data_IF_136144860107
#
_entry.id   IF_136144860107
#
_cell.length_a   1.000
_cell.length_b   1.000
_cell.length_c   1.000
_cell.angle_alpha   90.00
_cell.angle_beta   90.00
_cell.angle_gamma   90.00
#
_symmetry.space_group_name_H-M   'P 1'
#
loop_
_entity.id
_entity.type
_entity.pdbx_description
1 polymer ?
#
# COMPACT_ATOMS: atom_id res chain seq x y z
N UNK A 1 26.80 19.59 -8.44
CA UNK A 1 25.03 19.10 -8.46
C UNK A 1 24.44 18.59 -9.88
N UNK A 2 26.02 18.33 -10.41
CA UNK A 2 25.64 17.17 -11.62
C UNK A 2 25.83 15.97 -11.00
N UNK A 3 25.99 15.60 -10.27
CA UNK A 3 25.67 14.19 -10.21
C UNK A 3 24.78 13.96 -9.60
N UNK A 4 23.63 14.80 -9.03
CA UNK A 4 22.59 13.95 -8.74
C UNK A 4 21.18 14.15 -10.22
N UNK A 5 21.43 15.44 -10.69
CA UNK A 5 20.63 15.11 -12.01
C UNK A 5 21.42 14.10 -13.02
N UNK A 6 22.19 13.63 -13.01
CA UNK A 6 22.78 12.12 -13.88
C UNK A 6 21.74 11.25 -13.01
N UNK A 7 21.76 10.87 -11.98
CA UNK A 7 21.31 10.04 -11.16
C UNK A 7 20.07 10.03 -11.65
N UNK A 8 19.36 10.84 -11.34
CA UNK A 8 17.56 11.06 -11.71
C UNK A 8 17.47 10.74 -12.72
N UNK A 9 18.70 11.39 -14.28
CA UNK A 9 18.33 10.57 -15.16
C UNK A 9 18.65 9.51 -15.94
N UNK A 10 18.69 8.89 -15.12
CA UNK A 10 19.83 7.14 -15.25
C UNK A 10 18.15 6.14 -14.35
N UNK A 11 17.55 6.90 -13.51
CA UNK A 11 16.26 6.80 -13.01
C UNK A 11 15.03 6.43 -13.63
N UNK A 12 15.02 7.60 -14.28
CA UNK A 12 13.87 8.03 -15.41
C UNK A 12 13.96 7.09 -16.52
N UNK A 13 15.18 7.10 -17.26
CA UNK A 13 15.34 5.94 -18.18
C UNK A 13 15.34 4.34 -17.72
N UNK A 14 15.41 3.48 -16.48
CA UNK A 14 14.86 2.71 -16.11
C UNK A 14 13.90 2.68 -16.10
N UNK A 15 12.95 3.59 -15.71
CA UNK A 15 11.57 3.80 -15.53
C UNK A 15 10.79 3.55 -16.72
N UNK A 16 11.54 4.11 -17.81
CA UNK A 16 10.56 3.99 -19.24
C UNK A 16 11.21 2.41 -19.51
N UNK A 17 11.96 2.12 -19.70
CA UNK A 17 12.36 0.75 -20.38
C UNK A 17 11.47 -0.19 -19.86
N UNK A 18 11.67 0.02 -18.38
CA UNK A 18 10.90 -1.49 -17.60
C UNK A 18 9.57 -1.46 -17.66
N UNK A 19 8.84 0.15 -18.13
CA UNK A 19 7.55 -0.03 -17.50
C UNK A 19 7.02 0.07 -16.28
N UNK A 20 7.88 0.17 -15.28
CA UNK A 20 8.25 -0.23 -13.66
C UNK A 20 6.62 0.63 -12.80
N UNK A 21 6.64 1.60 -13.62
CA UNK A 21 5.45 2.52 -13.28
C UNK A 21 4.02 2.31 -13.37
N UNK A 22 4.00 1.14 -13.92
CA UNK A 22 2.40 0.37 -13.86
C UNK A 22 2.83 -0.99 -12.81
N UNK A 23 3.51 -1.65 -12.63
CA UNK A 23 4.18 -2.02 -11.62
C UNK A 23 3.69 -1.33 -9.84
N UNK A 24 4.71 -0.61 -9.91
CA UNK A 24 4.70 0.31 -8.48
C UNK A 24 3.27 1.08 -8.33
N UNK A 25 2.46 1.63 -9.50
CA UNK A 25 1.36 1.88 -8.71
C UNK A 25 -0.02 0.53 -8.39
N UNK A 26 0.34 -0.53 -8.96
CA UNK A 26 -0.36 -1.71 -8.48
C UNK A 26 -0.25 -2.15 -7.21
N UNK A 27 1.03 -2.26 -7.04
CA UNK A 27 1.16 -2.37 -5.22
C UNK A 27 0.97 -1.33 -4.33
N UNK A 28 1.14 -0.29 -4.60
CA UNK A 28 0.82 0.59 -4.28
C UNK A 28 -0.66 0.81 -3.89
N UNK A 29 -1.63 0.79 -4.70
CA UNK A 29 -3.11 0.52 -4.41
C UNK A 29 -3.57 -0.49 -3.71
N UNK A 30 -3.18 -1.76 -4.43
CA UNK A 30 -2.90 -2.85 -3.73
C UNK A 30 -3.03 -3.11 -2.27
N UNK A 31 -1.53 -2.43 -2.04
CA UNK A 31 -1.25 -2.63 -0.57
C UNK A 31 -1.37 -1.69 0.67
N UNK A 32 -1.77 -0.19 -0.28
CA UNK A 32 -2.32 0.91 0.20
C UNK A 32 -3.68 0.29 1.12
N UNK A 33 -4.61 -0.57 -0.19
CA UNK A 33 -5.62 -0.84 0.41
C UNK A 33 -5.37 -1.85 1.58
N UNK A 34 -4.91 -2.67 1.32
CA UNK A 34 -4.34 -3.76 2.66
C UNK A 34 -4.58 -2.75 3.71
N UNK A 35 -3.43 -2.22 3.22
CA UNK A 35 -3.37 -1.08 5.54
C UNK A 35 -4.17 -0.21 5.70
N UNK A 36 -5.10 0.38 4.94
CA UNK A 36 -6.69 1.20 5.08
C UNK A 36 -7.52 0.17 5.83
N UNK A 37 -7.18 -1.21 5.26
CA UNK A 37 -8.64 -2.39 5.53
C UNK A 37 -8.50 -2.95 6.88
N UNK A 38 -7.12 -3.28 6.64
CA UNK A 38 -6.71 -3.72 8.09
C UNK A 38 -6.38 -3.04 9.39
N UNK A 39 -6.56 -1.54 9.84
CA UNK A 39 -6.34 -0.80 10.68
C UNK A 39 -8.14 -0.66 10.75
N UNK A 40 -8.86 -0.68 9.56
CA UNK A 40 -10.18 -0.71 9.78
C UNK A 40 -11.16 -2.26 10.55
N UNK A 41 -10.50 -3.10 10.73
CA UNK A 41 -10.70 -4.19 11.30
C UNK A 41 -10.44 -4.08 12.32
N UNK A 42 -9.63 -3.44 13.13
CA UNK A 42 -8.88 -2.88 14.21
C UNK A 42 -9.61 -2.35 14.53
N UNK A 43 -9.80 -1.14 14.40
CA UNK A 43 -10.67 0.20 14.85
C UNK A 43 -11.98 -0.12 15.16
N UNK A 44 -12.74 -1.11 14.25
CA UNK A 44 -14.23 -1.86 14.46
C UNK A 44 -14.15 -3.23 15.43
N UNK A 45 -13.15 -3.63 15.46
CA UNK A 45 -12.80 -4.83 16.75
C UNK A 45 -12.70 -4.19 18.25
N UNK A 46 -12.22 -2.84 18.08
CA UNK A 46 -11.60 -2.42 19.06
C UNK A 46 -12.80 -1.46 19.82
N UNK A 47 -13.82 -1.13 18.79
CA UNK A 47 -15.11 -0.58 18.98
C UNK A 47 -15.94 -1.55 19.78
N UNK A 48 -15.81 -2.80 18.82
CA UNK A 48 -16.57 -3.74 19.57
C UNK A 48 -16.36 -4.35 21.19
N UNK A 49 -15.19 -4.41 21.32
CA UNK A 49 -14.68 -4.69 22.77
C UNK A 49 -14.69 -3.83 23.54
N UNK A 50 -14.68 -2.83 23.32
CA UNK A 50 -15.10 -0.93 24.25
C UNK A 50 -14.03 -0.52 24.42
N UNK A 51 -12.74 -0.34 23.79
CA UNK A 51 -11.94 -0.03 24.35
C UNK A 51 -11.79 1.12 24.52
N UNK A 52 -11.10 1.74 25.54
CA UNK A 52 -11.28 2.74 26.10
C UNK A 52 -10.00 3.88 25.68
N UNK A 53 -8.51 2.96 25.76
CA UNK A 53 -7.34 3.68 25.65
C UNK A 53 -7.17 3.27 24.15
N UNK A 54 -6.95 4.74 23.85
CA UNK A 54 -5.89 4.93 22.32
C UNK A 54 -4.81 4.32 21.91
N UNK A 55 -4.10 4.08 23.11
CA UNK A 55 -2.75 3.81 23.09
C UNK A 55 -2.68 2.08 22.60
N UNK A 56 -3.62 1.46 22.78
CA UNK A 56 -4.08 0.12 22.50
C UNK A 56 -4.23 -0.12 20.96
N UNK A 57 -5.01 1.17 20.21
CA UNK A 57 -5.51 0.88 18.87
C UNK A 57 -4.35 0.91 17.97
N UNK A 58 -3.27 2.50 19.24
CA UNK A 58 -2.52 3.14 18.00
C UNK A 58 -1.42 1.97 17.62
N UNK A 59 -0.77 1.28 18.50
CA UNK A 59 -0.16 0.06 18.87
C UNK A 59 -0.71 -1.13 18.08
N UNK A 60 -1.71 -1.51 17.95
CA UNK A 60 -2.06 -2.96 17.36
C UNK A 60 -1.75 -2.36 15.94
N UNK A 61 -2.44 -0.86 15.37
CA UNK A 61 -2.59 -0.64 14.24
C UNK A 61 -1.09 -0.33 13.77
N UNK A 62 -0.70 0.09 14.11
CA UNK A 62 1.10 0.22 14.05
C UNK A 62 1.70 -1.02 13.78
N UNK A 63 1.68 -1.71 14.54
CA UNK A 63 1.93 -2.82 14.59
C UNK A 63 1.71 -4.10 13.80
N UNK A 64 0.22 -3.67 12.93
CA UNK A 64 0.03 -5.12 12.27
C UNK A 64 0.17 -4.20 10.84
N UNK A 65 0.85 -2.72 10.80
CA UNK A 65 0.86 -2.10 9.56
C UNK A 65 2.73 -2.42 8.92
N UNK A 66 3.01 -2.12 10.20
CA UNK A 66 4.82 -2.47 10.02
C UNK A 66 5.05 -4.00 9.67
N UNK A 67 4.07 -4.65 10.35
CA UNK A 67 4.57 -6.21 9.74
C UNK A 67 4.28 -6.55 8.48
N UNK A 68 2.91 -5.81 7.89
CA UNK A 68 2.53 -5.84 6.70
C UNK A 68 3.50 -5.03 5.41
N UNK A 69 4.36 -4.21 6.04
CA UNK A 69 5.13 -3.27 5.48
C UNK A 69 6.26 -3.87 5.22
N UNK A 70 6.86 -4.79 6.37
CA UNK A 70 8.14 -5.97 5.90
C UNK A 70 7.65 -6.88 5.29
N UNK A 71 6.21 -7.50 5.55
CA UNK A 71 5.91 -8.50 4.76
C UNK A 71 5.85 -8.30 3.21
N UNK A 72 5.44 -7.02 2.71
CA UNK A 72 5.61 -6.45 1.03
C UNK A 72 6.88 -6.33 0.82
N UNK A 73 7.74 -5.38 1.79
CA UNK A 73 8.81 -4.94 1.05
C UNK A 73 9.55 -6.23 0.41
N UNK A 74 9.89 -7.54 1.74
CA UNK A 74 10.40 -8.68 1.42
C UNK A 74 9.62 -9.72 -0.21
N UNK A 75 8.59 -9.62 0.27
CA UNK A 75 7.46 -10.21 -0.29
C UNK A 75 8.09 -9.69 -2.21
N UNK A 76 7.70 -8.46 -2.18
CA UNK A 76 7.87 -7.89 -3.51
C UNK A 76 9.19 -8.05 -3.85
N UNK A 77 10.36 -7.88 -3.56
CA UNK A 77 11.66 -7.86 -3.94
C UNK A 77 11.79 -9.45 -3.90
N UNK A 78 11.57 -10.05 -3.32
CA UNK A 78 12.15 -11.58 -3.66
C UNK A 78 11.10 -11.86 -4.81
N UNK A 79 10.28 -11.89 -5.08
CA UNK A 79 8.83 -12.11 -6.16
C UNK A 79 9.27 -11.45 -7.34
N UNK A 80 9.22 -10.17 -7.21
CA UNK A 80 9.97 -8.96 -8.46
C UNK A 80 11.17 -10.06 -9.04
N UNK A 81 12.17 -9.95 -8.14
CA UNK A 81 13.69 -10.06 -8.12
C UNK A 81 13.18 -11.49 -9.27
N UNK A 82 12.67 -12.80 -8.90
CA UNK A 82 12.92 -14.23 -9.34
C UNK A 82 11.95 -13.81 -10.98
N UNK A 83 10.86 -13.02 -10.61
CA UNK A 83 10.27 -12.77 -12.13
C UNK A 83 11.32 -11.80 -13.21
N UNK A 84 11.93 -11.01 -12.58
CA UNK A 84 13.08 -10.13 -13.62
C UNK A 84 14.09 -11.50 -13.97
N UNK A 85 14.37 -11.76 -13.58
CA UNK A 85 15.88 -13.28 -13.47
C UNK A 85 15.25 -14.03 -14.64
N UNK A 86 13.77 -14.37 -14.10
CA UNK A 86 13.31 -15.20 -15.62
C UNK A 86 13.57 -14.57 -16.58
N UNK A 87 12.43 -13.15 -16.57
CA UNK A 87 12.65 -12.36 -18.00
C UNK A 87 13.91 -12.05 -18.45
N UNK A 88 14.77 -12.33 -18.10
CA UNK A 88 16.12 -11.90 -18.99
C UNK A 88 16.59 -13.27 -19.55
N UNK A 89 16.26 -14.15 -18.47
CA UNK A 89 16.72 -15.52 -19.17
C UNK A 89 15.93 -16.17 -20.12
N UNK A 90 14.95 -15.95 -19.89
CA UNK A 90 13.92 -16.30 -21.35
C UNK A 90 14.38 -15.26 -22.58
N UNK A 91 14.98 -14.22 -22.57
CA UNK A 91 15.30 -13.50 -23.43
C UNK A 91 16.49 -13.81 -24.10
N UNK A 92 17.40 -13.50 -23.36
CA UNK A 92 19.41 -14.41 -23.71
C UNK A 92 18.66 -15.25 -24.35
N UNK A 93 17.84 -16.62 -23.83
CA UNK A 93 17.93 -18.12 -24.82
C UNK A 93 16.97 -17.81 -25.92
N UNK A 94 16.44 -17.05 -25.87
CA UNK A 94 15.70 -16.71 -27.50
C UNK A 94 16.32 -16.26 -28.39
N UNK A 95 17.48 -15.00 -27.85
CA UNK A 95 18.28 -13.88 -28.97
C UNK A 95 19.70 -14.88 -29.06
N UNK A 96 19.92 -16.26 -28.33
CA UNK A 96 21.10 -16.87 -28.19
C UNK A 96 21.85 -15.86 -27.87
N UNK A 97 22.50 -14.77 -27.13
CA UNK A 97 23.17 -14.13 -26.79
C UNK A 97 23.01 -13.92 -25.07
N UNK A 98 24.12 -13.15 -24.77
CA UNK A 98 24.05 -12.95 -22.81
C UNK A 98 23.83 -11.21 -23.08
N UNK A 99 23.03 -11.07 -21.80
CA UNK A 99 22.36 -9.65 -21.52
C UNK A 99 23.56 -8.65 -20.76
N UNK A 100 24.51 -9.53 -20.07
CA UNK A 100 25.36 -9.33 -19.57
C UNK A 100 25.89 -7.65 -19.13
N UNK A 101 25.65 -7.29 -18.87
CA UNK A 101 25.96 -5.63 -18.64
C UNK A 101 25.18 -4.59 -19.71
N UNK A 102 23.90 -5.18 -20.01
CA UNK A 102 23.21 -4.33 -21.11
C UNK A 102 22.40 -3.11 -20.48
N UNK A 103 21.63 -2.90 -20.67
CA UNK A 103 20.48 -1.28 -20.54
C UNK A 103 19.26 -2.40 -19.68
N UNK A 104 18.85 -3.54 -20.67
CA UNK A 104 17.76 -3.58 -20.22
C UNK A 104 17.89 -4.94 -18.48
N UNK A 105 18.91 -5.41 -18.51
CA UNK A 105 19.55 -6.19 -17.41
C UNK A 105 19.39 -5.57 -16.22
N UNK A 106 20.32 -4.22 -16.55
CA UNK A 106 20.48 -3.37 -15.45
C UNK A 106 19.13 -2.39 -15.24
N UNK A 107 18.46 -2.34 -15.78
CA UNK A 107 17.38 -1.48 -15.61
C UNK A 107 16.32 -2.92 -14.48
N UNK A 108 15.99 -3.63 -15.38
CA UNK A 108 15.70 -5.07 -14.34
C UNK A 108 15.75 -5.26 -13.31
N UNK A 109 17.24 -5.31 -12.71
CA UNK A 109 18.11 -5.11 -11.27
C UNK A 109 17.13 -4.28 -10.84
N UNK A 110 17.06 -2.86 -11.15
CA UNK A 110 16.13 -1.92 -10.06
C UNK A 110 14.73 -2.52 -9.86
N UNK A 111 14.32 -2.94 -10.75
CA UNK A 111 12.08 -3.25 -10.67
C UNK A 111 12.09 -3.70 -9.35
N UNK A 112 13.10 -4.83 -8.63
CA UNK A 112 12.46 -5.49 -7.28
C UNK A 112 12.56 -4.44 -6.21
N UNK A 113 13.26 -3.54 -6.03
CA UNK A 113 13.85 -2.88 -5.39
C UNK A 113 12.95 -2.18 -4.76
N UNK A 114 12.72 -1.06 -6.51
CA UNK A 114 11.32 0.37 -6.04
C UNK A 114 9.97 -0.33 -5.76
N UNK A 115 9.66 -1.76 -6.45
CA UNK A 115 8.08 -2.34 -6.10
C UNK A 115 8.47 -2.90 -4.67
N UNK A 116 9.53 -3.53 -4.00
CA UNK A 116 9.79 -3.57 -2.83
C UNK A 116 8.98 -2.29 -1.85
N UNK A 117 9.93 -1.07 -2.09
CA UNK A 117 9.77 0.21 -1.46
C UNK A 117 8.23 0.91 -1.17
N UNK A 118 7.63 0.78 -2.96
CA UNK A 118 6.26 1.22 -3.10
C UNK A 118 5.10 -0.06 -2.39
N UNK A 119 5.23 -1.15 -2.40
CA UNK A 119 4.87 -2.18 -1.92
C UNK A 119 4.67 -1.49 -0.52
N UNK A 120 6.23 -2.08 0.50
CA UNK A 120 6.28 -2.11 1.76
C UNK A 120 5.64 -0.54 2.52
N UNK A 121 6.18 0.72 1.77
CA UNK A 121 5.57 1.48 2.65
C UNK A 121 4.27 1.98 2.48
N UNK A 122 3.02 1.70 1.18
CA UNK A 122 1.96 2.27 1.16
C UNK A 122 1.16 1.74 2.17
N UNK A 123 1.22 0.84 2.76
CA UNK A 123 0.03 0.40 4.15
C UNK A 123 0.18 1.24 5.08
N UNK A 124 1.49 1.43 5.18
CA UNK A 124 2.21 2.51 6.47
C UNK A 124 1.27 3.59 6.67
N UNK A 125 1.49 4.29 5.45
CA UNK A 125 1.16 5.70 4.74
C UNK A 125 -0.70 5.62 4.83
N UNK A 126 -1.23 4.56 3.98
CA UNK A 126 -2.61 4.55 4.42
C UNK A 126 -3.11 4.50 6.18
N UNK A 127 -2.36 3.44 6.37
CA UNK A 127 -3.15 3.09 7.44
C UNK A 127 -2.37 4.74 8.83
N UNK A 128 -1.70 5.60 8.49
CA UNK A 128 -1.68 6.45 9.58
C UNK A 128 -2.44 7.54 9.34
N UNK A 129 -3.17 7.80 8.01
CA UNK A 129 -4.36 8.75 8.17
C UNK A 129 -5.50 8.05 8.72
N UNK A 130 -5.56 6.74 9.10
CA UNK A 130 -6.55 6.33 9.72
C UNK A 130 -6.44 6.25 11.56
N UNK A 131 -5.26 6.31 11.56
CA UNK A 131 -4.68 6.40 13.07
C UNK A 131 -4.65 7.87 13.79
N UNK A 132 -4.11 9.06 12.54
CA UNK A 132 -4.10 10.20 13.33
C UNK A 132 -5.27 10.57 14.45
N UNK A 133 -6.25 10.34 14.71
CA UNK A 133 -7.22 10.64 15.32
C UNK A 133 -7.07 10.01 16.85
N UNK A 134 -6.39 8.94 16.80
CA UNK A 134 -6.35 8.02 17.89
C UNK A 134 -5.06 8.96 18.99
N UNK A 135 -4.24 8.99 17.84
CA UNK A 135 -2.84 9.94 18.11
C UNK A 135 -3.19 11.12 18.72
N UNK A 136 -4.03 11.85 18.46
CA UNK A 136 -4.35 13.10 18.58
C UNK A 136 -5.32 13.06 19.98
N UNK A 137 -6.38 11.69 20.36
CA UNK A 137 -6.62 11.07 21.87
C UNK A 137 -5.69 10.61 22.31
N UNK A 138 -4.75 10.29 22.48
CA UNK A 138 -3.43 9.86 23.48
C UNK A 138 -2.79 11.43 23.56
N UNK A 139 -2.93 12.22 22.74
CA UNK A 139 -2.53 13.66 23.32
C UNK A 139 -3.31 14.31 24.27
N UNK A 140 -4.31 13.71 24.75
CA UNK A 140 -5.65 14.11 25.18
C UNK A 140 -6.51 15.69 24.37
N UNK A 141 -6.72 15.42 23.16
CA UNK A 141 -6.79 16.78 22.38
C UNK A 141 -8.66 16.79 22.19
N UNK A 142 -8.93 15.07 21.76
CA UNK A 142 -10.08 14.26 21.52
C UNK A 142 -10.36 13.13 21.93
N UNK A 143 -11.79 13.39 22.35
CA UNK A 143 -12.42 11.96 23.19
C UNK A 143 -12.12 10.61 21.96
N UNK A 144 -12.21 9.65 22.90
CA UNK A 144 -11.93 8.50 22.12
C UNK A 144 -13.28 7.92 21.20
N UNK A 145 -14.29 8.25 21.62
CA UNK A 145 -15.38 8.12 20.78
C UNK A 145 -15.45 9.08 19.35
N UNK A 146 -14.82 10.10 19.63
CA UNK A 146 -14.95 11.33 18.50
C UNK A 146 -13.95 10.75 17.25
N UNK A 147 -12.64 10.27 17.75
CA UNK A 147 -11.66 9.04 17.17
C UNK A 147 -12.17 8.02 16.69
N UNK A 148 -12.96 7.18 17.05
CA UNK A 148 -13.63 6.53 16.47
C UNK A 148 -14.25 6.68 15.00
N UNK A 149 -15.01 7.46 15.69
CA UNK A 149 -16.29 8.31 14.18
C UNK A 149 -15.47 9.14 12.94
N UNK A 150 -14.26 9.89 13.48
CA UNK A 150 -13.36 10.16 12.82
C UNK A 150 -12.58 9.25 11.62
N UNK A 151 -12.01 8.43 12.98
CA UNK A 151 -11.03 7.41 11.67
C UNK A 151 -12.05 7.07 10.80
N UNK A 152 -12.96 5.84 11.56
CA UNK A 152 -13.57 5.24 10.39
C UNK A 152 -14.25 6.28 8.94
N UNK A 153 -14.51 7.79 9.03
CA UNK A 153 -14.56 8.27 7.81
C UNK A 153 -13.41 8.78 7.67
N UNK A 154 -12.87 8.92 7.67
CA UNK A 154 -11.28 8.91 7.11
C UNK A 154 -10.41 7.98 6.60
N UNK A 155 -10.95 6.70 6.86
CA UNK A 155 -10.47 5.21 6.57
C UNK A 155 -11.27 5.42 5.06
N UNK A 156 -13.00 5.38 5.08
CA UNK A 156 -13.49 5.24 3.95
C UNK A 156 -13.15 5.97 3.28
N UNK A 157 -12.84 7.32 3.36
CA UNK A 157 -12.17 8.26 2.70
C UNK A 157 -11.05 7.79 1.94
N UNK A 158 -10.10 7.47 2.41
CA UNK A 158 -9.16 6.69 2.00
C UNK A 158 -9.10 5.88 1.04
N UNK A 159 -10.07 4.73 1.44
CA UNK A 159 -10.22 3.74 0.69
C UNK A 159 -11.62 4.48 -0.79
N UNK A 160 -11.73 5.35 -0.32
CA UNK A 160 -12.39 6.09 -1.50
C UNK A 160 -11.52 7.19 -2.67
N UNK A 161 -10.74 7.72 -1.96
CA UNK A 161 -9.12 8.22 -2.82
C UNK A 161 -8.51 6.85 -3.68
N UNK A 162 -8.38 6.14 -3.02
CA UNK A 162 -7.68 4.95 -3.56
C UNK A 162 -8.25 4.27 -4.93
N UNK A 163 -9.68 4.42 -4.75
CA UNK A 163 -10.82 4.19 -6.10
C UNK A 163 -10.72 5.11 -6.73
N UNK A 164 -10.63 6.21 -6.81
CA UNK A 164 -10.72 7.01 -7.58
C UNK A 164 -9.68 7.21 -8.19
N UNK A 165 -8.39 6.97 -7.97
CA UNK A 165 -6.98 7.26 -8.47
C UNK A 165 -7.06 5.56 -9.24
N UNK A 166 -7.70 4.46 -9.03
CA UNK A 166 -7.35 3.18 -9.52
C UNK A 166 -8.69 3.31 -10.87
N UNK A 167 -9.48 4.08 -10.62
CA UNK A 167 -10.65 4.33 -11.65
C UNK A 167 -10.34 5.50 -12.70
N UNK A 168 -9.12 5.99 -12.65
CA UNK A 168 -8.32 7.12 -13.01
C UNK A 168 -7.35 6.51 -14.04
N UNK A 169 -7.11 5.32 -13.47
CA UNK A 169 -5.78 4.61 -14.42
C UNK A 169 -6.86 3.94 -15.32
N UNK A 170 -7.57 3.71 -14.84
CA UNK A 170 -8.57 2.20 -15.61
C UNK A 170 -9.07 3.39 -16.97
N UNK A 171 -9.14 4.76 -16.92
CA UNK A 171 -10.15 5.22 -17.87
C UNK A 171 -11.32 5.17 -17.79
N UNK A 172 -12.07 5.03 -16.94
CA UNK A 172 -13.11 4.73 -16.80
C UNK A 172 -13.90 5.50 -15.32
N UNK A 173 -15.24 4.99 -15.01
CA UNK A 173 -16.16 6.31 -14.18
C UNK A 173 -15.49 6.38 -12.76
N UNK A 174 -14.52 7.28 -12.60
CA UNK A 174 -13.94 7.27 -11.45
C UNK A 174 -14.17 6.45 -9.92
N UNK A 175 -15.97 7.57 -10.19
CA UNK A 175 -16.61 7.35 -9.00
C UNK A 175 -17.11 5.93 -8.38
N UNK A 176 -17.43 4.73 -9.56
CA UNK A 176 -17.53 3.67 -9.19
C UNK A 176 -16.55 2.86 -8.97
N UNK A 177 -15.10 2.93 -9.21
CA UNK A 177 -14.02 2.53 -8.15
C UNK A 177 -14.08 3.03 -6.85
N UNK A 178 -13.71 4.05 -6.67
CA UNK A 178 -14.53 4.35 -4.92
C UNK A 178 -15.58 3.85 -4.36
N UNK A 179 -16.52 3.65 -5.09
CA UNK A 179 -17.33 2.76 -4.48
C UNK A 179 -17.47 1.50 -4.32
N UNK A 180 -16.56 0.99 -5.47
CA UNK A 180 -16.04 -0.71 -5.02
C UNK A 180 -14.75 -0.62 -3.92
N UNK A 181 -14.44 0.06 -3.90
CA UNK A 181 -13.46 0.16 -2.84
C UNK A 181 -14.05 0.40 -1.51
N UNK A 182 -15.20 1.55 -1.21
CA UNK A 182 -15.63 1.79 0.28
C UNK A 182 -16.80 0.30 0.50
N UNK A 183 -17.62 -0.19 -0.67
CA UNK A 183 -18.40 -1.69 -0.48
C UNK A 183 -17.12 -2.53 0.02
N UNK A 184 -16.34 -2.79 -0.57
CA UNK A 184 -15.29 -3.36 0.48
C UNK A 184 -15.10 -3.50 1.92
N UNK A 185 -14.91 -2.22 2.25
CA UNK A 185 -14.42 -1.49 3.70
C UNK A 185 -15.87 -2.14 4.41
N UNK A 186 -17.17 -1.88 3.68
CA UNK A 186 -18.21 -1.85 4.37
C UNK A 186 -18.44 -3.81 4.52
N UNK A 187 -18.15 -4.90 3.49
CA UNK A 187 -18.07 -6.14 3.89
C UNK A 187 -16.92 -6.41 4.82
N UNK A 188 -15.44 -5.80 5.44
CA UNK A 188 -15.06 -5.69 6.40
C UNK A 188 -16.01 -5.76 7.61
N UNK A 189 -16.25 -4.33 7.65
CA UNK A 189 -17.25 -3.89 8.91
C UNK A 189 -17.73 -4.74 8.96
N UNK A 190 -19.22 -5.17 8.07
CA UNK A 190 -20.55 -6.45 8.47
C UNK A 190 -19.77 -7.61 9.53
N UNK A 191 -18.27 -7.97 8.84
CA UNK A 191 -17.57 -9.69 9.08
C UNK A 191 -17.61 -9.19 10.66
N UNK A 192 -16.97 -8.12 10.84
CA UNK A 192 -16.25 -7.64 12.50
C UNK A 192 -17.64 -7.70 13.08
N UNK A 193 -18.62 -7.12 12.59
CA UNK A 193 -19.80 -6.73 13.45
C UNK A 193 -20.61 -8.62 13.68
N UNK A 194 -20.42 -9.22 13.22
CA UNK A 194 -21.03 -10.87 12.93
C UNK A 194 -20.09 -11.55 13.90
N UNK A 195 -18.94 -11.15 13.59
CA UNK A 195 -17.91 -12.01 14.75
C UNK A 195 -18.00 -11.58 16.45
N UNK A 196 -18.16 -10.21 16.87
CA UNK A 196 -18.67 -9.56 17.78
C UNK A 196 -19.57 -10.05 18.31
N UNK A 197 -20.58 -10.23 17.81
CA UNK A 197 -21.66 -11.20 18.47
C UNK A 197 -22.52 -10.21 18.65
N UNK A 198 -22.65 -8.94 18.09
CA UNK A 198 -23.32 -8.09 17.78
C UNK A 198 -24.90 -8.34 16.47
#
# INVERSE_FOLDING_TARGET
MESLSRIIDRIRLYIEVTHISDIARRYFVKNGMDGSMTVLGIILGSWAARVENPYIIVMAGLGACLAMGVSGLFGAYITEKAERKKIIKDLEESILSDLEGSLQQNASEFVPTLAALVDGLSPTLTAMISLIPFITSMMKIVSIWDSYIVSIILTFGTLFALGLYLGRIARERKWLYGLQMVAAGVVIAFIVYVLGGL
#
